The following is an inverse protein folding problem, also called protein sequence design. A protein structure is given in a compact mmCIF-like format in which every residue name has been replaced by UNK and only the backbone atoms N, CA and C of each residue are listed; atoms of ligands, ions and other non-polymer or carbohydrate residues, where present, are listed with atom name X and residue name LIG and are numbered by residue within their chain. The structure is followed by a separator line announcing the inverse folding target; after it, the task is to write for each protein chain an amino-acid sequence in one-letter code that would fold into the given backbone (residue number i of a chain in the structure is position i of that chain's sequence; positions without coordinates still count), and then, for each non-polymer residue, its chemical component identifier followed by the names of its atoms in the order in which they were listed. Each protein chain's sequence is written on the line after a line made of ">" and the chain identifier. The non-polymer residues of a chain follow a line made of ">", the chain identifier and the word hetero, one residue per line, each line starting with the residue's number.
data_IF_722590364970
#
_entry.id   IF_722590364970
#
_cell.length_a   1.000
_cell.length_b   1.000
_cell.length_c   1.000
_cell.angle_alpha   90.00
_cell.angle_beta   90.00
_cell.angle_gamma   90.00
#
_symmetry.space_group_name_H-M   'P 1'
#
loop_
_entity.id
_entity.type
_entity.pdbx_description
1 polymer ?
#
# COMPACT_ATOMS: atom_id res chain seq x y z
N UNK A 1 -10.08 -29.91 19.30
CA UNK A 1 -8.95 -28.50 19.54
C UNK A 1 -9.64 -27.36 19.42
N UNK A 2 -9.72 -26.40 20.34
CA UNK A 2 -10.90 -25.60 20.68
C UNK A 2 -10.01 -24.43 19.22
N UNK A 3 -9.07 -24.01 18.58
CA UNK A 3 -8.84 -23.27 17.22
C UNK A 3 -9.64 -24.03 16.19
N UNK A 4 -9.46 -24.85 16.01
CA UNK A 4 -10.41 -25.04 14.34
C UNK A 4 -12.00 -25.23 14.72
N UNK A 5 -12.61 -25.41 16.01
CA UNK A 5 -13.87 -25.64 15.95
C UNK A 5 -14.55 -24.61 17.17
N UNK A 6 -13.38 -23.59 17.41
CA UNK A 6 -14.36 -22.28 18.31
C UNK A 6 -14.42 -21.49 17.20
N UNK A 7 -16.08 -20.54 17.66
CA UNK A 7 -16.56 -19.47 17.17
C UNK A 7 -15.58 -18.32 17.59
N UNK A 8 -14.62 -18.49 17.47
CA UNK A 8 -13.38 -17.25 18.11
C UNK A 8 -12.82 -16.36 16.92
N UNK A 9 -12.67 -15.48 16.50
CA UNK A 9 -11.71 -14.82 15.32
C UNK A 9 -10.32 -14.87 16.18
N UNK A 10 -9.38 -15.72 15.36
CA UNK A 10 -8.35 -15.97 15.51
C UNK A 10 -7.42 -14.60 14.59
N UNK A 11 -6.35 -14.40 14.80
CA UNK A 11 -5.50 -13.93 14.37
C UNK A 11 -4.30 -14.66 13.84
N UNK A 12 -3.61 -14.19 12.28
CA UNK A 12 -2.85 -15.12 11.85
C UNK A 12 -1.72 -13.80 11.10
N UNK A 13 -0.39 -14.27 11.07
CA UNK A 13 0.59 -13.84 10.88
C UNK A 13 1.08 -14.36 9.63
N UNK A 14 1.25 -14.07 8.24
CA UNK A 14 1.97 -14.62 7.02
C UNK A 14 3.16 -13.78 7.01
N UNK A 15 4.25 -15.35 6.76
CA UNK A 15 5.15 -15.05 6.65
C UNK A 15 5.60 -15.60 5.27
N UNK A 16 6.07 -14.80 4.29
CA UNK A 16 6.50 -14.90 3.07
C UNK A 16 8.03 -14.14 3.33
N UNK A 17 8.70 -15.06 2.01
CA UNK A 17 9.55 -14.69 1.61
C UNK A 17 9.83 -13.95 0.10
N UNK A 18 10.48 -12.86 -0.31
CA UNK A 18 10.14 -12.74 -2.08
C UNK A 18 11.80 -12.29 -2.09
N UNK A 19 12.24 -12.07 -3.13
CA UNK A 19 13.58 -11.88 -3.74
C UNK A 19 14.26 -13.15 -5.48
N UNK A 20 14.68 -12.20 -6.27
CA UNK A 20 15.31 -12.58 -7.56
C UNK A 20 14.25 -13.32 -8.51
N UNK A 21 12.88 -12.74 -8.61
CA UNK A 21 11.66 -13.30 -9.21
C UNK A 21 11.20 -14.29 -8.08
N UNK A 22 11.19 -14.42 -7.39
CA UNK A 22 10.52 -15.49 -6.24
C UNK A 22 9.58 -15.15 -5.71
N UNK A 23 8.52 -15.36 -4.82
CA UNK A 23 7.46 -14.65 -4.16
C UNK A 23 7.12 -16.23 -3.37
N UNK A 24 7.61 -16.70 -2.33
CA UNK A 24 7.08 -17.89 -1.65
C UNK A 24 6.44 -17.71 -0.04
N UNK A 25 5.04 -18.43 0.06
CA UNK A 25 5.00 -18.22 1.52
C UNK A 25 5.41 -19.57 2.37
N UNK A 26 5.43 -19.15 3.11
CA UNK A 26 6.69 -20.05 4.05
C UNK A 26 5.58 -20.55 5.30
N UNK A 27 5.00 -19.56 5.73
CA UNK A 27 3.70 -20.37 6.66
C UNK A 27 2.49 -19.13 7.03
N UNK A 28 1.93 -19.61 7.58
CA UNK A 28 0.70 -18.39 8.13
C UNK A 28 0.37 -18.81 9.48
N UNK A 29 0.83 -18.93 10.53
CA UNK A 29 0.81 -19.41 11.65
C UNK A 29 -0.20 -18.77 12.79
N UNK A 30 -0.81 -19.50 13.54
CA UNK A 30 -1.50 -18.40 15.01
C UNK A 30 -0.56 -17.58 15.22
N UNK A 31 -1.14 -15.90 15.65
CA UNK A 31 -0.34 -15.46 16.80
C UNK A 31 -1.33 -14.80 17.72
N UNK A 32 -0.19 -14.59 18.86
CA UNK A 32 -1.05 -13.91 19.63
C UNK A 32 -0.64 -12.48 19.89
N UNK A 33 -0.31 -11.46 19.04
CA UNK A 33 0.09 -10.33 18.97
C UNK A 33 1.48 -10.01 19.56
N UNK A 34 2.43 -10.95 20.24
CA UNK A 34 3.36 -10.30 21.26
C UNK A 34 4.24 -10.66 20.34
N UNK A 35 5.66 -9.58 20.35
CA UNK A 35 6.55 -9.07 19.56
C UNK A 35 7.86 -10.50 19.95
N UNK A 36 7.53 -11.12 21.12
CA UNK A 36 8.74 -11.79 21.34
C UNK A 36 8.68 -13.46 20.86
N UNK A 37 7.44 -14.05 20.98
CA UNK A 37 6.59 -15.14 20.74
C UNK A 37 6.38 -15.08 18.64
N UNK A 38 6.13 -13.64 18.51
CA UNK A 38 6.55 -13.96 17.21
C UNK A 38 7.39 -13.78 16.44
N UNK A 39 8.60 -13.23 16.89
CA UNK A 39 9.69 -13.28 16.59
C UNK A 39 10.23 -14.68 16.42
N UNK A 40 10.55 -15.38 17.79
CA UNK A 40 10.67 -16.75 17.57
C UNK A 40 10.11 -17.64 16.85
N UNK A 41 8.84 -17.80 16.23
CA UNK A 41 7.81 -18.32 15.48
C UNK A 41 8.54 -17.75 14.34
N UNK A 42 8.76 -16.42 13.96
CA UNK A 42 9.62 -16.41 12.53
C UNK A 42 10.59 -16.97 12.70
N UNK A 43 11.40 -16.70 13.26
CA UNK A 43 12.96 -17.52 13.77
C UNK A 43 12.79 -18.99 13.29
N UNK A 44 12.22 -19.71 13.65
CA UNK A 44 12.03 -21.16 13.05
C UNK A 44 11.55 -21.51 12.22
N UNK A 45 10.77 -20.68 11.72
CA UNK A 45 10.22 -20.86 10.32
C UNK A 45 10.97 -20.66 9.42
N UNK A 46 12.05 -19.87 8.90
CA UNK A 46 13.33 -19.80 8.55
C UNK A 46 14.21 -20.22 8.83
N UNK A 47 14.36 -21.12 9.63
CA UNK A 47 15.73 -21.83 9.95
C UNK A 47 15.12 -22.93 9.39
N UNK A 48 13.89 -23.15 9.20
CA UNK A 48 13.18 -24.72 8.80
C UNK A 48 13.64 -24.64 7.54
N UNK A 49 12.91 -23.84 6.85
CA UNK A 49 13.11 -23.77 5.56
C UNK A 49 14.62 -23.36 4.83
N UNK A 50 15.67 -23.15 5.82
CA UNK A 50 17.25 -23.44 5.72
C UNK A 50 17.59 -21.92 4.71
N UNK A 51 16.77 -20.82 5.21
CA UNK A 51 16.98 -19.39 4.15
C UNK A 51 17.33 -18.60 5.15
N UNK A 52 17.79 -18.43 6.56
CA UNK A 52 18.46 -17.64 7.92
C UNK A 52 19.40 -16.79 7.22
N UNK A 53 20.24 -17.43 6.73
CA UNK A 53 21.57 -17.05 5.80
C UNK A 53 21.39 -15.92 4.31
N UNK A 54 20.42 -16.39 3.82
CA UNK A 54 19.69 -15.02 2.93
C UNK A 54 18.51 -14.37 2.78
N UNK A 55 18.22 -13.99 4.32
CA UNK A 55 17.38 -12.70 4.56
C UNK A 55 17.85 -11.28 4.58
N UNK A 56 17.90 -10.14 3.75
CA UNK A 56 18.33 -8.96 3.09
C UNK A 56 18.00 -7.82 4.02
N UNK A 57 16.44 -7.92 4.34
CA UNK A 57 16.19 -7.08 4.40
C UNK A 57 14.02 -7.74 5.02
N UNK A 58 13.57 -6.61 5.86
CA UNK A 58 12.06 -7.21 6.44
C UNK A 58 11.00 -6.45 6.31
N UNK A 59 10.22 -6.56 5.63
CA UNK A 59 8.66 -5.66 4.89
C UNK A 59 7.74 -5.86 6.03
N UNK A 60 7.04 -5.24 6.48
CA UNK A 60 6.03 -5.09 7.77
C UNK A 60 5.36 -3.83 7.71
N UNK A 61 4.14 -3.90 8.43
CA UNK A 61 3.40 -2.52 8.83
C UNK A 61 3.75 -2.10 10.00
N UNK A 62 3.30 -0.52 9.57
CA UNK A 62 4.07 1.00 10.70
C UNK A 62 3.74 1.42 11.59
N UNK A 63 2.81 -0.24 12.50
CA UNK A 63 2.54 -0.36 13.59
C UNK A 63 4.03 -0.07 14.65
N UNK A 64 4.12 -0.88 15.94
CA UNK A 64 4.73 -0.65 16.77
C UNK A 64 6.07 -2.13 16.71
N UNK A 65 5.88 -2.50 15.68
CA UNK A 65 6.88 -3.46 14.98
C UNK A 65 8.64 -3.33 15.05
N UNK A 66 8.94 -1.78 14.52
CA UNK A 66 9.96 -1.21 15.06
C UNK A 66 10.66 -0.79 16.40
N UNK A 67 9.77 -0.29 17.28
CA UNK A 67 10.22 -0.11 18.57
C UNK A 67 10.93 -1.01 19.13
N UNK A 68 11.83 -0.64 20.42
CA UNK A 68 12.79 -1.21 20.94
C UNK A 68 11.60 -2.32 21.57
N UNK A 69 12.19 -3.50 21.02
CA UNK A 69 11.93 -4.85 21.97
C UNK A 69 10.57 -5.36 21.19
N UNK A 70 10.68 -4.61 19.74
CA UNK A 70 9.62 -5.17 18.61
C UNK A 70 9.92 -6.10 17.46
N UNK A 71 8.82 -6.64 17.57
CA UNK A 71 9.90 -8.07 16.44
C UNK A 71 10.88 -8.25 15.55
N UNK A 72 10.67 -6.83 14.58
CA UNK A 72 11.85 -6.91 13.84
C UNK A 72 13.42 -6.58 13.93
N UNK A 73 13.22 -5.82 15.41
CA UNK A 73 14.35 -5.94 16.15
C UNK A 73 14.68 -6.90 17.09
N UNK A 74 14.22 -7.91 17.17
CA UNK A 74 14.02 -9.24 17.89
C UNK A 74 14.50 -9.91 17.11
N UNK A 75 14.05 -10.31 15.70
CA UNK A 75 14.71 -11.19 14.79
C UNK A 75 16.11 -10.48 14.10
N UNK A 76 16.51 -9.69 13.93
CA UNK A 76 17.87 -9.21 14.01
C UNK A 76 18.76 -9.74 15.44
N UNK A 77 18.34 -9.45 16.26
CA UNK A 77 19.26 -10.02 17.20
C UNK A 77 19.03 -11.08 17.71
N UNK A 78 18.29 -12.50 16.93
CA UNK A 78 18.42 -13.82 16.65
C UNK A 78 19.00 -14.26 15.53
N UNK A 79 19.24 -13.86 14.51
CA UNK A 79 20.12 -14.00 13.49
C UNK A 79 21.40 -13.10 13.60
N UNK A 80 21.49 -12.57 14.40
CA UNK A 80 23.27 -12.02 14.92
C UNK A 80 23.73 -11.20 13.96
N UNK A 81 22.39 -10.45 12.87
CA UNK A 81 23.08 -9.32 12.04
C UNK A 81 21.82 -7.95 11.94
N UNK A 82 22.63 -7.34 11.09
CA UNK A 82 21.32 -6.34 10.98
C UNK A 82 20.65 -6.67 9.93
N UNK A 83 19.72 -6.51 8.97
CA UNK A 83 18.39 -6.64 8.24
C UNK A 83 18.02 -5.14 7.37
N UNK A 84 17.35 -5.17 6.46
CA UNK A 84 17.25 -3.52 6.13
C UNK A 84 15.81 -3.64 6.14
N UNK A 85 15.27 -2.42 7.24
CA UNK A 85 13.90 -2.12 7.36
C UNK A 85 12.50 -1.37 6.46
N UNK A 86 11.83 -2.05 5.83
CA UNK A 86 10.87 -1.84 4.74
C UNK A 86 9.66 -1.16 5.67
N UNK A 87 9.22 -0.40 6.08
CA UNK A 87 7.91 0.12 6.35
C UNK A 87 6.74 -0.02 5.03
N UNK A 88 6.01 -0.82 5.35
CA UNK A 88 4.64 -0.76 4.40
C UNK A 88 4.46 -0.01 3.60
N UNK A 89 4.47 0.25 2.38
CA UNK A 89 4.34 1.38 1.74
C UNK A 89 2.60 1.72 1.25
N UNK A 90 2.01 0.70 1.33
CA UNK A 90 0.34 0.55 1.35
C UNK A 90 0.01 0.97 2.56
N UNK A 91 0.27 0.64 3.78
CA UNK A 91 -0.59 0.66 4.76
C UNK A 91 0.23 2.27 5.18
N UNK A 92 1.29 2.98 5.03
CA UNK A 92 1.52 4.38 4.88
C UNK A 92 0.28 5.21 4.44
N UNK A 93 0.18 4.60 3.00
CA UNK A 93 -0.93 5.19 2.37
C UNK A 93 -2.53 5.10 3.19
N UNK A 94 -2.69 4.42 3.14
CA UNK A 94 -3.93 4.17 3.81
C UNK A 94 -4.08 4.99 5.11
N UNK A 95 -2.95 4.74 5.79
CA UNK A 95 -2.95 5.84 7.06
C UNK A 95 -3.73 7.23 6.38
N UNK A 96 -2.49 7.58 5.41
CA UNK A 96 -2.82 8.94 4.63
C UNK A 96 -4.70 9.00 4.24
N UNK A 97 -4.89 8.13 3.45
CA UNK A 97 -6.37 8.23 3.13
C UNK A 97 -7.24 8.19 4.21
N UNK A 98 -6.85 7.54 5.00
CA UNK A 98 -8.18 7.45 6.49
C UNK A 98 -8.00 8.78 7.11
N UNK A 99 -6.57 9.87 7.11
CA UNK A 99 -6.24 10.45 8.23
C UNK A 99 -7.24 11.93 7.64
N UNK A 100 -7.15 12.14 5.90
CA UNK A 100 -7.11 13.14 5.43
C UNK A 100 -9.18 12.66 4.86
N UNK A 101 -9.76 11.72 4.96
CA UNK A 101 -10.60 11.26 4.76
C UNK A 101 -11.67 11.86 6.52
N UNK A 102 -10.92 11.25 7.42
CA UNK A 102 -11.80 11.98 8.95
C UNK A 102 -11.46 13.21 9.39
N UNK A 103 -10.61 14.25 8.45
CA UNK A 103 -10.63 15.82 8.27
C UNK A 103 -11.85 16.53 8.06
N UNK A 104 -11.61 16.04 6.34
CA UNK A 104 -12.84 15.97 5.59
C UNK A 104 -14.42 15.73 5.95
N UNK A 105 -14.48 14.43 6.02
CA UNK A 105 -15.49 14.02 6.95
C UNK A 105 -16.01 13.06 8.03
N UNK A 106 -16.25 13.71 9.28
CA UNK A 106 -15.72 13.28 10.60
C UNK A 106 -16.80 12.62 11.17
N UNK A 107 -16.38 11.59 11.37
CA UNK A 107 -17.18 10.36 11.75
C UNK A 107 -17.57 10.55 13.02
N UNK A 108 -18.78 10.70 13.49
CA UNK A 108 -19.02 10.89 15.26
C UNK A 108 -19.63 9.62 15.55
N UNK A 109 -19.21 8.22 15.17
CA UNK A 109 -19.64 6.93 15.68
C UNK A 109 -18.44 6.42 15.38
N UNK A 110 -18.21 5.41 16.75
CA UNK A 110 -16.78 4.47 16.97
C UNK A 110 -18.01 3.10 16.32
N UNK A 111 -18.98 2.56 15.30
CA UNK A 111 -18.98 1.79 15.13
C UNK A 111 -18.31 0.95 14.25
N UNK A 112 -18.63 -0.15 14.05
CA UNK A 112 -16.96 -0.93 12.96
C UNK A 112 -17.65 -0.42 11.74
N UNK A 113 -18.66 -0.08 11.29
CA UNK A 113 -19.43 0.35 10.28
C UNK A 113 -19.25 2.16 9.75
N UNK A 114 -18.81 2.28 8.61
CA UNK A 114 -19.12 3.37 8.13
C UNK A 114 -20.56 3.48 7.79
N UNK A 115 -20.82 4.40 8.35
CA UNK A 115 -22.93 4.88 8.44
C UNK A 115 -22.86 5.35 7.35
N UNK A 116 -22.50 6.20 6.59
CA UNK A 116 -22.67 6.65 5.06
C UNK A 116 -22.57 5.39 4.47
N UNK A 117 -21.93 4.36 4.41
CA UNK A 117 -21.36 3.78 3.42
C UNK A 117 -22.38 2.35 3.34
N UNK A 118 -23.11 2.08 4.63
CA UNK A 118 -24.42 1.70 5.00
C UNK A 118 -25.43 2.21 4.18
N UNK A 119 -25.47 3.43 4.57
CA UNK A 119 -26.73 4.18 3.70
C UNK A 119 -26.58 3.76 2.47
N UNK A 120 -24.98 4.04 2.03
CA UNK A 120 -25.03 4.04 0.02
C UNK A 120 -25.01 2.82 -0.30
N UNK A 121 -25.17 1.44 0.52
CA UNK A 121 -24.76 0.31 0.30
C UNK A 121 -26.20 -0.16 -0.09
N UNK A 122 -27.32 0.36 0.93
CA UNK A 122 -28.98 -0.23 1.12
C UNK A 122 -29.87 1.04 -0.42
N UNK A 123 -28.87 2.08 -0.48
CA UNK A 123 -29.35 2.77 -1.80
C UNK A 123 -29.32 1.91 -3.14
N UNK A 124 -28.10 0.90 -3.55
CA UNK A 124 -27.39 0.70 -4.02
C UNK A 124 -28.82 -0.07 -5.35
N UNK A 125 -29.34 -1.10 -4.62
CA UNK A 125 -30.81 -1.46 -5.51
C UNK A 125 -31.44 -0.79 -6.09
N UNK A 126 -31.52 0.59 -5.87
CA UNK A 126 -32.57 1.64 -6.65
C UNK A 126 -31.60 2.51 -7.15
N UNK A 127 -30.07 2.34 -7.87
CA UNK A 127 -29.35 2.69 -8.56
C UNK A 127 -29.39 2.76 -9.90
N UNK A 128 -29.73 3.72 -10.99
CA UNK A 128 -29.68 3.96 -12.51
C UNK A 128 -28.37 4.48 -13.09
N UNK A 129 -27.53 2.85 -13.10
CA UNK A 129 -26.50 3.19 -13.41
C UNK A 129 -25.87 3.66 -14.39
N UNK A 130 -26.80 3.89 -15.71
CA UNK A 130 -26.42 4.60 -16.89
C UNK A 130 -26.67 6.49 -16.13
N UNK A 131 -27.52 6.70 -15.25
CA UNK A 131 -27.72 8.30 -14.97
C UNK A 131 -26.28 8.55 -14.45
N UNK A 132 -25.43 8.78 -14.22
CA UNK A 132 -24.28 8.56 -13.47
C UNK A 132 -23.48 10.02 -13.97
N UNK A 133 -22.91 11.23 -13.06
CA UNK A 133 -22.52 12.39 -12.94
C UNK A 133 -21.02 12.50 -13.29
N UNK A 134 -20.09 13.43 -13.64
CA UNK A 134 -18.75 13.22 -14.08
C UNK A 134 -17.94 14.59 -13.66
N UNK A 135 -17.20 14.94 -13.48
CA UNK A 135 -16.18 15.87 -12.56
C UNK A 135 -15.71 16.66 -13.76
N UNK A 136 -16.05 16.07 -15.45
CA UNK A 136 -15.34 17.05 -16.15
C UNK A 136 -15.72 18.65 -16.53
N UNK A 137 -16.66 18.71 -16.46
CA UNK A 137 -17.52 20.11 -16.72
C UNK A 137 -16.76 21.15 -15.92
N UNK A 138 -16.71 21.11 -14.22
CA UNK A 138 -16.10 21.27 -13.75
C UNK A 138 -14.38 21.76 -12.89
N UNK A 139 -13.98 20.34 -13.58
CA UNK A 139 -12.36 20.15 -13.20
C UNK A 139 -12.01 20.74 -14.37
N UNK A 140 -11.10 21.49 -14.63
CA UNK A 140 -10.51 21.56 -15.83
C UNK A 140 -9.12 22.25 -15.10
N UNK A 141 -8.45 20.95 -14.79
CA UNK A 141 -7.19 21.56 -14.28
C UNK A 141 -6.17 20.57 -15.40
N UNK A 142 -5.16 21.33 -14.91
CA UNK A 142 -4.06 20.91 -15.99
C UNK A 142 -3.36 19.17 -15.87
N UNK A 143 -3.24 18.78 -14.45
CA UNK A 143 -3.02 17.77 -14.06
C UNK A 143 -3.95 16.20 -14.79
N UNK A 144 -4.97 17.18 -15.24
CA UNK A 144 -6.38 15.64 -15.20
C UNK A 144 -6.40 14.71 -15.95
N UNK A 145 -5.57 15.45 -17.56
CA UNK A 145 -4.69 14.37 -18.36
C UNK A 145 -3.97 13.52 -17.87
N UNK A 146 -2.89 13.73 -17.00
CA UNK A 146 -1.90 13.10 -16.70
C UNK A 146 -2.46 11.64 -16.10
N UNK A 147 -3.50 12.19 -14.97
CA UNK A 147 -4.00 10.86 -14.20
C UNK A 147 -4.79 10.54 -14.80
N UNK A 148 -5.10 10.53 -15.92
CA UNK A 148 -5.91 9.85 -17.27
C UNK A 148 -5.06 8.98 -17.57
N UNK A 149 -4.00 9.37 -17.83
CA UNK A 149 -3.03 8.76 -18.88
C UNK A 149 -2.73 7.34 -18.02
N UNK A 150 -2.47 8.15 -16.88
CA UNK A 150 -1.68 7.03 -15.61
C UNK A 150 -3.04 5.85 -15.13
N UNK A 151 -3.71 6.30 -15.59
CA UNK A 151 -5.45 5.39 -14.86
C UNK A 151 -5.48 4.36 -15.62
N UNK A 152 -5.32 4.79 -16.89
CA UNK A 152 -5.48 4.00 -18.14
C UNK A 152 -4.19 3.19 -18.23
N UNK A 153 -3.15 3.45 -18.32
CA UNK A 153 -1.69 2.97 -18.38
C UNK A 153 -1.69 1.66 -16.84
N UNK A 154 -2.56 2.00 -16.36
CA UNK A 154 -2.35 0.71 -14.85
C UNK A 154 -3.69 -0.54 -15.41
N UNK A 155 -4.73 0.20 -16.04
CA UNK A 155 -5.84 -0.50 -16.47
C UNK A 155 -5.89 -1.86 -17.70
N UNK A 156 -4.76 -1.33 -17.96
CA UNK A 156 -3.95 -2.40 -18.82
C UNK A 156 -3.04 -3.55 -18.23
N UNK A 157 -2.39 -3.48 -17.07
CA UNK A 157 -1.68 -4.16 -16.26
C UNK A 157 -2.65 -5.31 -15.55
N UNK A 158 -2.47 -6.43 -14.93
CA UNK A 158 -2.83 -7.42 -13.90
C UNK A 158 -2.92 -6.74 -12.98
N UNK A 159 -3.55 -6.89 -12.29
CA UNK A 159 -3.97 -6.48 -10.57
C UNK A 159 -4.10 -7.32 -9.35
N UNK A 160 -3.01 -7.76 -8.31
CA UNK A 160 -3.31 -8.73 -7.05
C UNK A 160 -4.63 -8.65 -6.78
N UNK A 161 -5.49 -7.52 -6.99
CA UNK A 161 -6.95 -7.55 -6.29
C UNK A 161 -7.81 -6.74 -7.22
N UNK A 162 -9.40 -6.89 -7.04
CA UNK A 162 -10.31 -6.56 -7.92
C UNK A 162 -10.57 -5.11 -7.36
N UNK A 163 -10.34 -4.60 -6.23
CA UNK A 163 -10.85 -3.37 -5.63
C UNK A 163 -9.79 -2.17 -6.18
N UNK A 164 -8.70 -2.53 -6.69
CA UNK A 164 -7.28 -1.77 -7.47
C UNK A 164 -7.87 -1.16 -9.21
N UNK A 165 -8.41 -2.47 -9.37
CA UNK A 165 -9.25 -2.41 -10.87
C UNK A 165 -10.39 -1.29 -10.63
N UNK A 166 -11.22 -1.68 -9.82
CA UNK A 166 -12.90 -0.67 -9.61
C UNK A 166 -12.28 0.81 -9.48
N UNK A 167 -10.76 0.94 -8.31
CA UNK A 167 -10.30 2.58 -8.14
C UNK A 167 -10.29 3.13 -9.44
N UNK A 168 -9.34 2.29 -10.13
CA UNK A 168 -9.41 3.17 -11.60
C UNK A 168 -9.66 3.32 -12.63
N UNK A 169 -11.15 1.96 -12.47
CA UNK A 169 -12.29 2.69 -13.12
C UNK A 169 -13.04 3.56 -12.76
N UNK A 170 -13.98 3.63 -11.45
CA UNK A 170 -14.12 5.04 -10.61
C UNK A 170 -13.28 5.96 -10.89
N UNK A 171 -12.13 6.28 -10.89
CA UNK A 171 -11.03 7.41 -11.27
C UNK A 171 -11.30 8.43 -12.49
N UNK A 172 -11.44 7.32 -13.21
CA UNK A 172 -11.61 7.27 -14.93
C UNK A 172 -13.01 8.02 -15.01
N UNK A 173 -13.63 7.12 -14.90
CA UNK A 173 -15.16 7.67 -14.97
C UNK A 173 -15.39 9.12 -14.30
N UNK A 174 -15.15 9.25 -12.97
CA UNK A 174 -15.18 10.48 -12.26
C UNK A 174 -14.56 11.51 -13.01
N UNK A 175 -13.16 11.49 -13.77
CA UNK A 175 -13.03 12.50 -14.77
C UNK A 175 -13.46 12.88 -15.84
N UNK A 176 -14.62 12.41 -16.21
CA UNK A 176 -15.60 12.02 -17.52
C UNK A 176 -14.28 11.04 -18.59
N UNK A 177 -13.69 10.24 -18.47
CA UNK A 177 -12.80 9.46 -19.37
C UNK A 177 -14.14 8.08 -19.44
N UNK A 178 -13.93 7.19 -20.27
CA UNK A 178 -14.22 5.64 -20.78
C UNK A 178 -12.97 4.73 -19.68
N UNK A 179 -13.11 4.04 -19.04
CA UNK A 179 -11.97 2.78 -18.63
C UNK A 179 -11.45 1.99 -20.04
N UNK A 180 -10.20 1.68 -19.75
CA UNK A 180 -9.47 0.66 -20.69
C UNK A 180 -10.31 -0.49 -20.72
N UNK A 181 -10.40 -1.11 -22.03
CA UNK A 181 -11.02 -2.48 -22.14
C UNK A 181 -12.95 -2.13 -22.05
N UNK A 182 -13.25 -1.17 -21.42
CA UNK A 182 -14.62 -0.83 -21.45
C UNK A 182 -15.62 -0.71 -23.28
N UNK A 183 -16.63 -1.19 -23.21
CA UNK A 183 -17.11 -0.61 -24.43
C UNK A 183 -18.37 0.39 -23.74
N UNK A 184 -18.72 -0.08 -22.45
CA UNK A 184 -19.90 0.90 -21.26
C UNK A 184 -19.28 0.50 -20.58
N UNK A 185 -19.74 1.50 -19.08
CA UNK A 185 -19.69 1.93 -18.28
C UNK A 185 -20.17 0.71 -17.38
N UNK A 186 -19.74 0.36 -16.35
CA UNK A 186 -20.37 -0.95 -15.26
C UNK A 186 -19.65 -0.56 -14.19
N UNK A 187 -20.67 -0.29 -12.93
CA UNK A 187 -20.67 -0.23 -11.82
C UNK A 187 -20.48 -1.59 -10.93
N UNK A 188 -19.44 -1.96 -10.18
CA UNK A 188 -19.41 -2.96 -9.21
C UNK A 188 -20.02 -2.86 -8.19
N UNK A 189 -20.98 -3.93 -7.94
CA UNK A 189 -21.70 -3.14 -6.23
C UNK A 189 -21.03 -3.18 -5.28
N UNK A 190 -21.64 -1.99 -4.48
CA UNK A 190 -20.39 -1.52 -3.08
C UNK A 190 -20.13 -3.07 -2.37
N UNK A 191 -19.01 -2.57 -2.06
CA UNK A 191 -18.55 -4.01 -1.57
C UNK A 191 -18.47 -4.13 -0.05
N UNK A 192 -17.67 -4.01 1.04
CA UNK A 192 -17.83 -4.45 2.58
C UNK A 192 -17.09 -2.98 3.23
N UNK A 193 -18.34 -2.53 3.85
CA UNK A 193 -18.45 -0.93 4.50
C UNK A 193 -17.72 -1.17 6.16
N UNK A 194 -17.07 -1.90 6.70
CA UNK A 194 -15.83 -2.23 8.08
C UNK A 194 -14.77 -1.07 7.70
N UNK A 195 -14.51 -0.65 8.46
CA UNK A 195 -13.39 0.43 8.67
C UNK A 195 -12.08 0.50 8.27
N UNK A 196 -11.99 -0.94 8.56
CA UNK A 196 -10.68 -1.98 8.14
C UNK A 196 -10.41 -2.16 6.88
N UNK A 197 -10.83 -1.94 6.16
CA UNK A 197 -10.85 -2.28 4.19
C UNK A 197 -10.82 -0.68 3.61
N UNK A 198 -9.65 -0.23 3.91
CA UNK A 198 -9.04 0.87 3.79
C UNK A 198 -9.24 1.63 2.33
N UNK A 199 -9.09 0.71 1.38
CA UNK A 199 -9.67 1.25 -0.17
C UNK A 199 -11.31 1.58 0.00
N UNK A 200 -12.31 0.92 0.83
CA UNK A 200 -13.05 1.17 0.73
C UNK A 200 -13.52 2.95 0.95
N UNK A 201 -12.62 3.64 1.39
CA UNK A 201 -12.92 5.26 1.68
C UNK A 201 -12.93 5.37 0.42
N UNK A 202 -11.89 5.28 -1.18
CA UNK A 202 -11.87 6.02 -2.11
C UNK A 202 -12.47 5.46 -2.98
N UNK A 203 -13.19 4.31 -2.96
CA UNK A 203 -14.26 3.92 -3.78
C UNK A 203 -15.55 3.93 -3.46
N UNK A 204 -15.82 3.96 -1.84
CA UNK A 204 -17.45 4.36 -1.89
C UNK A 204 -17.89 5.95 -2.16
N UNK A 205 -16.66 6.65 -1.82
CA UNK A 205 -16.38 8.61 -1.66
C UNK A 205 -16.74 8.60 -3.26
N UNK A 206 -16.13 7.91 -4.12
CA UNK A 206 -16.22 7.71 -5.69
C UNK A 206 -17.43 7.51 -6.75
N UNK A 207 -17.76 6.50 -5.55
CA UNK A 207 -19.24 5.96 -6.19
C UNK A 207 -20.74 6.90 -5.14
N UNK A 208 -20.22 7.27 -4.55
CA UNK A 208 -21.50 8.52 -3.26
C UNK A 208 -21.47 9.56 -4.34
N UNK A 209 -20.37 10.42 -4.92
CA UNK A 209 -19.86 11.33 -5.61
C UNK A 209 -20.65 11.27 -7.13
N UNK A 210 -20.28 9.82 -7.82
CA UNK A 210 -20.61 9.95 -8.96
C UNK A 210 -22.25 9.91 -9.11
N UNK A 211 -22.82 9.19 -7.89
CA UNK A 211 -24.18 8.75 -7.67
C UNK A 211 -25.22 10.03 -6.84
N UNK A 212 -24.60 11.16 -6.72
CA UNK A 212 -25.11 11.74 -5.51
C UNK A 212 -26.56 12.54 -5.56
N UNK A 213 -26.74 12.69 -7.06
CA UNK A 213 -27.89 13.46 -7.10
C UNK A 213 -29.19 12.05 -6.90
N UNK A 214 -28.82 11.28 -7.62
CA UNK A 214 -30.05 9.93 -7.51
C UNK A 214 -29.69 9.53 -5.77
N UNK A 215 -28.84 9.54 -4.88
CA UNK A 215 -28.79 9.67 -3.78
C UNK A 215 -28.95 10.63 -2.81
N UNK A 216 -29.34 11.50 -2.71
CA UNK A 216 -29.70 12.42 -2.29
C UNK A 216 -30.73 12.70 -2.55
N UNK A 217 -31.85 12.09 -3.46
CA UNK A 217 -33.24 11.65 -3.34
C UNK A 217 -33.60 11.22 -2.91
N UNK A 218 -33.10 9.53 -3.44
CA UNK A 218 -33.29 8.35 -2.49
C UNK A 218 -33.98 8.91 -0.82
N UNK A 219 -32.67 9.56 -0.23
CA UNK A 219 -32.34 10.19 1.46
C UNK A 219 -33.90 11.11 1.72
N UNK A 220 -34.31 11.76 0.72
CA UNK A 220 -35.51 12.75 1.15
C UNK A 220 -36.57 11.29 1.24
N UNK A 221 -36.47 11.16 1.12
CA UNK A 221 -38.09 9.94 0.53
C UNK A 221 -38.17 8.95 1.70
N UNK A 222 -36.89 8.84 2.56
CA UNK A 222 -37.11 7.77 3.93
C UNK A 222 -37.45 8.64 5.04
N UNK A 223 -38.75 7.53 5.77
CA UNK A 223 -39.27 7.84 7.42
C UNK A 223 -38.19 8.58 8.09
N UNK A 224 -37.98 9.82 8.74
CA UNK A 224 -37.20 10.19 9.51
C UNK A 224 -37.80 9.37 11.26
N UNK A 225 -37.16 8.71 11.75
CA UNK A 225 -37.20 8.42 12.62
C UNK A 225 -36.24 9.06 13.97
N UNK A 226 -35.80 10.31 13.70
CA UNK A 226 -34.74 11.29 14.11
C UNK A 226 -34.68 12.11 13.57
N UNK A 227 -34.99 13.71 14.52
CA UNK A 227 -34.89 14.81 14.09
C UNK A 227 -33.64 15.57 13.64
N UNK A 228 -32.89 14.63 12.87
CA UNK A 228 -31.87 15.39 12.22
C UNK A 228 -31.52 14.64 10.68
N UNK A 229 -32.22 14.90 9.96
CA UNK A 229 -31.68 14.88 8.39
C UNK A 229 -30.29 14.79 7.96
N UNK A 230 -29.59 14.54 8.86
CA UNK A 230 -27.93 14.69 8.29
C UNK A 230 -27.97 14.55 7.25
N UNK A 231 -27.23 15.35 6.44
CA UNK A 231 -26.91 15.57 5.02
C UNK A 231 -26.84 14.13 3.88
N UNK A 232 -27.39 13.83 3.11
CA UNK A 232 -27.63 12.81 2.28
C UNK A 232 -25.80 12.11 1.50
N UNK A 233 -25.24 13.40 2.10
CA UNK A 233 -23.57 12.93 1.18
C UNK A 233 -22.82 13.88 1.64
N UNK A 234 -22.03 13.62 2.52
CA UNK A 234 -20.75 14.21 2.92
C UNK A 234 -20.74 15.73 2.31
N UNK A 235 -20.78 16.64 3.02
CA UNK A 235 -20.30 18.01 2.54
C UNK A 235 -19.07 18.59 1.76
N UNK A 236 -17.85 17.55 2.51
CA UNK A 236 -16.41 17.76 1.62
C UNK A 236 -16.42 16.34 0.86
N UNK A 237 -17.42 15.90 -0.02
CA UNK A 237 -17.39 14.74 -0.74
C UNK A 237 -16.19 15.27 -1.84
N UNK A 238 -16.83 16.39 -2.92
CA UNK A 238 -16.31 16.59 -3.47
C UNK A 238 -14.29 16.92 -3.28
N UNK A 239 -14.21 17.43 -2.13
CA UNK A 239 -12.69 18.03 -2.10
C UNK A 239 -12.38 16.42 -1.83
N UNK A 240 -12.72 15.47 -0.62
CA UNK A 240 -12.26 14.58 -0.62
C UNK A 240 -11.86 13.56 -2.28
N UNK A 241 -13.10 13.29 -2.77
CA UNK A 241 -12.52 12.59 -4.27
C UNK A 241 -11.53 13.32 -5.21
N UNK A 242 -11.22 14.64 -5.46
CA UNK A 242 -10.03 15.53 -6.13
C UNK A 242 -8.95 14.79 -5.31
N UNK A 243 -8.94 15.10 -4.00
CA UNK A 243 -7.80 14.76 -3.11
C UNK A 243 -7.68 12.90 -3.68
N UNK A 244 -8.10 12.11 -3.79
CA UNK A 244 -8.09 10.82 -4.45
C UNK A 244 -7.27 10.85 -5.60
N UNK A 245 -7.87 11.42 -6.60
CA UNK A 245 -7.49 11.40 -7.61
C UNK A 245 -6.15 12.01 -8.19
N UNK A 246 -5.84 13.33 -7.59
CA UNK A 246 -5.20 14.27 -7.78
C UNK A 246 -3.78 13.66 -7.12
N UNK A 247 -3.63 12.79 -5.48
CA UNK A 247 -2.95 12.63 -5.29
C UNK A 247 -2.61 11.32 -4.67
N UNK A 248 -3.79 10.78 -4.15
CA UNK A 248 -3.81 9.14 -3.74
C UNK A 248 -3.16 8.27 -4.88
N UNK A 249 -4.11 8.13 -6.40
CA UNK A 249 -3.93 7.62 -6.71
C UNK A 249 -2.79 6.93 -7.16
N UNK A 250 -1.64 8.25 -7.97
CA UNK A 250 -0.25 8.07 -8.47
C UNK A 250 0.39 7.51 -7.01
N UNK A 251 0.39 8.03 -5.66
CA UNK A 251 0.76 7.29 -4.81
C UNK A 251 0.47 6.30 -4.40
N UNK A 252 -0.48 5.43 -4.82
CA UNK A 252 -0.90 4.43 -4.30
C UNK A 252 -0.10 3.24 -5.79
N UNK A 253 -0.60 3.37 -6.54
CA UNK A 253 -0.33 2.53 -8.08
C UNK A 253 1.33 2.30 -8.27
N UNK A 254 2.23 3.14 -7.51
CA UNK A 254 3.61 3.55 -7.46
C UNK A 254 4.04 2.41 -6.23
N UNK A 255 3.15 2.53 -5.38
CA UNK A 255 4.24 1.80 -4.41
C UNK A 255 4.47 0.82 -4.08
N UNK A 256 4.38 -0.22 -5.05
CA UNK A 256 5.15 -1.44 -5.10
C UNK A 256 6.29 -1.59 -5.46
N UNK A 257 6.63 -0.34 -6.76
CA UNK A 257 8.02 -0.11 -6.80
C UNK A 257 8.94 0.70 -5.99
N UNK A 258 9.87 -0.27 -5.21
CA UNK A 258 10.81 -0.08 -3.81
C UNK A 258 11.75 1.39 -4.46
N UNK A 259 12.26 0.98 -5.86
CA UNK A 259 13.33 2.04 -6.10
C UNK A 259 13.00 3.44 -6.27
N UNK A 260 11.81 3.29 -6.78
CA UNK A 260 11.30 5.12 -6.42
C UNK A 260 10.39 5.55 -5.24
N UNK A 261 10.93 4.75 -4.22
CA UNK A 261 9.84 5.00 -2.66
C UNK A 261 10.00 6.29 -2.14
N UNK A 262 11.70 6.81 -2.29
CA UNK A 262 12.17 8.08 -1.52
C UNK A 262 11.44 8.93 -1.80
N UNK A 263 11.87 9.14 -3.94
CA UNK A 263 11.62 10.28 -4.93
C UNK A 263 9.77 10.42 -4.55
N UNK A 264 9.48 9.20 -4.83
CA UNK A 264 7.35 9.35 -4.76
C UNK A 264 6.93 10.12 -3.14
N UNK A 265 7.29 9.49 -2.04
CA UNK A 265 6.86 10.03 -0.91
C UNK A 265 7.37 11.30 -0.89
N UNK A 266 9.46 11.81 -1.40
CA UNK A 266 9.12 13.33 -1.41
C UNK A 266 8.16 14.24 -2.07
N UNK A 267 7.80 13.63 -3.45
CA UNK A 267 7.29 14.44 -4.31
C UNK A 267 5.77 14.42 -3.57
N UNK A 268 4.90 13.64 -3.65
CA UNK A 268 3.87 13.06 -2.31
C UNK A 268 3.82 14.46 -1.85
N UNK A 269 4.83 14.35 -0.49
CA UNK A 269 5.11 15.53 0.41
C UNK A 269 4.85 16.78 0.10
N UNK A 270 5.51 17.15 -1.11
CA UNK A 270 5.50 18.62 -1.95
C UNK A 270 4.44 18.90 -2.36
N UNK A 271 3.73 18.06 -2.85
CA UNK A 271 2.48 18.63 -3.91
C UNK A 271 1.50 18.61 -2.76
N UNK A 272 1.48 18.06 -1.63
CA UNK A 272 0.91 18.11 -0.66
C UNK A 272 0.79 19.81 0.66
N UNK A 273 2.28 19.92 0.80
CA UNK A 273 2.58 21.09 1.41
C UNK A 273 1.88 22.85 0.00
N UNK A 274 1.89 22.19 -0.92
CA UNK A 274 1.08 23.00 -1.65
C UNK A 274 -0.28 22.79 -2.40
N UNK A 275 -0.76 22.33 -1.34
CA UNK A 275 -2.62 22.34 -1.29
C UNK A 275 -3.10 23.30 -0.96
N UNK A 276 -4.34 23.86 -1.14
CA UNK A 276 -4.71 25.26 -1.02
C UNK A 276 -5.79 24.97 0.39
N UNK A 277 -6.47 23.44 0.16
CA UNK A 277 -7.37 22.95 1.16
C UNK A 277 -6.16 22.86 1.83
N UNK A 278 -6.64 23.65 3.34
CA UNK A 278 -5.83 23.57 4.51
C UNK A 278 -5.95 22.40 5.37
N UNK A 279 -7.40 21.73 5.04
CA UNK A 279 -7.89 20.25 5.98
C UNK A 279 -6.87 19.33 5.29
N UNK A 280 -6.93 19.11 4.24
CA UNK A 280 -5.93 18.47 2.84
C UNK A 280 -4.73 18.39 3.89
N UNK A 281 -3.95 19.68 3.41
CA UNK A 281 -2.86 19.62 3.49
C UNK A 281 -2.33 19.19 5.05
N UNK A 282 -3.18 20.12 5.98
CA UNK A 282 -2.74 19.55 7.82
C UNK A 282 -2.45 17.99 7.66
N UNK A 283 -3.42 17.51 7.42
CA UNK A 283 -3.96 16.14 7.76
C UNK A 283 -3.53 15.37 6.94
N UNK A 284 -2.75 15.44 5.71
CA UNK A 284 -1.86 14.53 5.13
C UNK A 284 -0.74 15.05 5.23
N UNK A 285 0.05 16.11 4.99
CA UNK A 285 1.67 16.67 6.36
C UNK A 285 1.82 15.79 7.43
N UNK A 286 0.57 15.65 8.07
CA UNK A 286 0.84 15.34 9.74
C UNK A 286 0.97 13.42 9.31
N UNK A 287 0.21 12.76 8.40
CA UNK A 287 0.16 11.43 7.97
C UNK A 287 1.65 11.59 7.75
N UNK A 288 1.78 11.70 6.37
CA UNK A 288 3.41 11.29 6.04
C UNK A 288 4.36 11.73 6.84
N UNK A 289 4.33 13.04 7.45
CA UNK A 289 5.72 13.37 8.27
C UNK A 289 5.78 12.18 9.50
N UNK A 290 4.78 11.15 9.86
CA UNK A 290 4.81 10.47 10.58
C UNK A 290 5.72 9.13 9.76
N UNK A 291 6.14 9.22 8.47
CA UNK A 291 6.17 7.61 7.59
C UNK A 291 7.43 8.40 6.94
N UNK A 292 8.17 8.95 7.08
CA UNK A 292 9.04 9.22 6.09
C UNK A 292 10.75 8.58 5.91
N UNK A 293 10.11 7.32 6.27
CA UNK A 293 11.62 6.14 7.31
C UNK A 293 11.84 5.92 5.57
N UNK A 294 12.01 6.25 4.25
CA UNK A 294 12.50 6.09 3.35
C UNK A 294 13.10 7.15 2.69
N UNK A 295 13.05 8.12 3.56
CA UNK A 295 14.20 9.58 3.38
C UNK A 295 15.32 9.51 4.36
N UNK A 296 15.25 8.25 5.53
CA UNK A 296 16.44 7.86 6.25
C UNK A 296 17.73 7.71 5.24
N UNK A 297 18.57 8.41 6.11
CA UNK A 297 20.04 8.15 5.29
C UNK A 297 20.66 7.06 4.91
N UNK A 298 19.84 5.76 5.53
CA UNK A 298 20.26 4.08 4.89
C UNK A 298 19.24 4.47 3.53
N UNK A 299 17.81 3.87 3.75
CA UNK A 299 16.61 3.72 3.18
C UNK A 299 16.90 4.53 1.89
N UNK A 300 17.27 5.53 2.03
CA UNK A 300 17.20 6.41 0.44
C UNK A 300 18.08 6.30 -0.38
N UNK A 301 19.09 4.81 -0.26
CA UNK A 301 19.77 4.32 -1.34
C UNK A 301 19.07 3.40 -2.08
N UNK A 302 17.53 3.54 -1.89
CA UNK A 302 16.69 2.81 -3.02
C UNK A 302 17.07 3.36 -4.47
N UNK A 303 17.03 5.08 -3.97
CA UNK A 303 16.75 5.91 -5.10
C UNK A 303 17.90 6.27 -5.80
N UNK A 304 19.11 5.07 -5.74
CA UNK A 304 20.34 5.16 -6.77
C UNK A 304 19.45 4.03 -8.13
N UNK A 305 18.64 3.13 -7.72
CA UNK A 305 17.97 2.37 -8.48
C UNK A 305 16.64 3.23 -9.25
N UNK A 306 16.33 4.33 -9.35
CA UNK A 306 15.10 5.09 -10.13
C UNK A 306 15.37 4.75 -11.25
N UNK A 307 14.85 4.65 -12.32
CA UNK A 307 14.87 4.78 -13.54
C UNK A 307 14.48 6.29 -13.71
N UNK A 308 13.32 6.77 -13.11
CA UNK A 308 12.47 8.03 -13.36
C UNK A 308 13.44 9.44 -13.05
N UNK A 309 14.84 8.89 -11.88
CA UNK A 309 15.33 10.31 -11.29
C UNK A 309 16.35 10.22 -12.25
N UNK A 310 16.44 11.78 -12.68
CA UNK A 310 17.10 13.40 -13.69
C UNK A 310 18.83 12.48 -13.39
N UNK A 311 19.34 12.82 -14.57
CA UNK A 311 20.60 12.27 -14.43
C UNK A 311 21.69 13.10 -13.40
N UNK A 312 21.58 14.28 -13.59
CA UNK A 312 22.40 15.14 -12.47
C UNK A 312 21.31 15.33 -11.10
N UNK A 313 20.41 14.81 -10.47
CA UNK A 313 20.37 13.96 -9.19
C UNK A 313 20.20 12.78 -8.76
N UNK A 314 20.92 12.20 -9.64
CA UNK A 314 21.51 10.67 -9.40
C UNK A 314 23.13 11.49 -9.27
N UNK A 315 23.99 11.90 -10.26
CA UNK A 315 25.10 12.88 -9.63
C UNK A 315 25.33 13.39 -8.12
N UNK A 316 24.37 14.30 -7.92
CA UNK A 316 24.66 14.81 -6.95
C UNK A 316 24.17 13.28 -5.73
N UNK A 317 23.04 12.59 -5.95
CA UNK A 317 22.99 11.38 -4.93
C UNK A 317 24.59 10.72 -4.78
N UNK A 318 25.39 10.75 -5.62
CA UNK A 318 26.60 9.94 -6.03
C UNK A 318 27.61 10.82 -4.92
N UNK A 319 27.77 12.44 -5.64
CA UNK A 319 28.30 12.99 -4.85
C UNK A 319 28.37 13.23 -3.24
N UNK A 320 26.94 13.40 -2.84
CA UNK A 320 26.49 13.84 -1.71
C UNK A 320 26.81 12.10 -0.62
N UNK A 321 27.00 11.09 -1.49
CA UNK A 321 27.10 9.95 -0.55
C UNK A 321 28.95 9.92 -0.09
N UNK A 322 29.05 10.61 -1.29
CA UNK A 322 30.87 10.43 -0.74
C UNK A 322 31.23 11.23 -0.08
N UNK A 323 30.61 12.76 -0.02
CA UNK A 323 30.94 13.89 0.57
C UNK A 323 30.21 14.26 1.83
N UNK A 324 29.17 14.31 2.07
CA UNK A 324 28.20 13.97 3.47
C UNK A 324 28.39 13.39 4.51
N UNK A 325 29.40 13.45 5.44
CA UNK A 325 29.10 12.74 6.90
C UNK A 325 27.33 12.59 6.91
N UNK A 326 27.05 11.47 7.65
CA UNK A 326 25.75 10.72 8.06
C UNK A 326 26.04 11.29 9.58
N UNK A 327 24.33 11.16 10.21
CA UNK A 327 24.48 10.87 11.76
C UNK A 327 25.25 9.83 12.31
N UNK A 328 25.50 10.04 13.79
CA UNK A 328 26.43 8.48 14.16
C UNK A 328 25.02 7.98 14.92
N UNK A 329 23.88 8.31 15.05
CA UNK A 329 22.61 7.55 15.29
C UNK A 329 21.46 8.04 14.79
N UNK A 330 21.54 7.64 13.47
CA UNK A 330 20.75 8.22 12.34
C UNK A 330 19.18 7.73 13.42
N UNK A 331 18.16 8.86 12.79
CA UNK A 331 17.14 8.58 13.34
C UNK A 331 16.32 7.58 12.33
N UNK A 332 15.27 6.85 12.43
CA UNK A 332 14.50 5.60 11.93
C UNK A 332 13.98 5.83 10.67
N UNK A 333 13.48 7.42 11.29
CA UNK A 333 12.79 8.28 10.02
C UNK A 333 13.29 9.84 10.30
N UNK A 334 13.07 10.43 9.41
CA UNK A 334 13.43 12.16 9.09
C UNK A 334 12.12 12.75 9.65
N UNK A 335 12.70 13.45 10.39
CA UNK A 335 11.83 14.75 10.97
C UNK A 335 12.45 16.25 10.25
N UNK A 336 11.54 16.88 9.29
CA UNK A 336 11.86 17.85 8.86
C UNK A 336 10.95 19.15 8.66
N UNK A 337 11.33 20.23 9.25
CA UNK A 337 9.80 21.16 9.32
C UNK A 337 9.70 21.51 7.72
N UNK A 338 7.75 21.25 8.13
CA UNK A 338 7.31 22.00 6.74
C UNK A 338 7.98 23.04 5.78
N UNK A 339 8.77 23.93 6.53
CA UNK A 339 9.44 25.02 5.65
C UNK A 339 10.64 24.93 4.57
N UNK A 340 11.07 23.59 5.26
CA UNK A 340 12.25 23.42 5.06
C UNK A 340 12.37 21.65 3.50
N UNK A 341 11.33 21.24 3.34
CA UNK A 341 10.75 20.42 2.05
C UNK A 341 11.14 20.90 0.37
N UNK A 342 10.30 21.82 0.72
CA UNK A 342 10.29 22.90 -1.02
C UNK A 342 12.28 22.73 -1.41
N UNK A 343 12.75 22.99 -1.11
CA UNK A 343 14.32 23.15 -1.31
C UNK A 343 15.19 21.78 -1.52
N UNK A 344 14.08 20.55 -0.84
CA UNK A 344 15.25 19.41 -0.75
C UNK A 344 14.67 18.56 -2.15
N UNK A 345 15.78 18.40 -2.55
CA UNK A 345 16.01 16.82 -3.41
C UNK A 345 16.28 15.16 -2.91
N UNK A 346 16.02 14.48 -3.26
CA UNK A 346 16.27 13.12 -3.31
C UNK A 346 17.83 12.93 -2.33
N UNK A 347 18.94 13.55 -3.50
CA UNK A 347 20.28 14.06 -3.04
C UNK A 347 20.44 14.56 -1.37
N UNK A 348 19.87 15.55 -1.01
CA UNK A 348 19.13 16.11 0.29
C UNK A 348 19.63 15.14 1.80
N UNK A 349 19.47 14.08 1.49
CA UNK A 349 18.99 13.10 2.42
C UNK A 349 19.97 11.96 2.22
N UNK A 350 20.74 11.99 1.28
CA UNK A 350 21.72 11.00 1.52
C UNK A 350 23.09 11.55 1.80
N UNK A 351 24.34 10.70 2.50
CA UNK A 351 25.11 10.58 3.32
C UNK A 351 25.65 9.53 3.05
N UNK A 352 27.12 9.11 3.79
CA UNK A 352 27.80 8.30 4.06
C UNK A 352 27.34 7.18 4.89
N UNK A 353 26.23 7.19 5.06
CA UNK A 353 25.73 5.89 5.86
C UNK A 353 25.10 5.24 4.84
N UNK A 354 24.51 5.87 3.56
CA UNK A 354 23.71 5.61 2.45
C UNK A 354 24.42 4.05 1.65
N UNK A 355 25.59 3.73 2.02
CA UNK A 355 26.54 2.83 1.61
C UNK A 355 26.28 1.59 2.59
N UNK A 356 25.94 1.40 3.70
CA UNK A 356 24.95 0.37 4.61
C UNK A 356 23.74 0.13 3.80
N UNK A 357 22.94 0.77 2.97
CA UNK A 357 22.37 -0.10 2.25
C UNK A 357 22.60 -0.47 0.95
N UNK A 358 23.70 -0.28 0.38
CA UNK A 358 24.55 -1.40 -0.46
C UNK A 358 25.04 -2.76 0.30
N UNK A 359 25.38 -2.78 1.55
CA UNK A 359 25.99 -3.56 2.23
C UNK A 359 24.82 -4.74 2.69
N UNK A 360 24.18 -3.83 3.52
CA UNK A 360 22.91 -4.60 3.78
C UNK A 360 22.16 -5.57 3.11
N UNK A 361 22.66 -5.29 1.26
CA UNK A 361 21.56 -5.93 0.28
C UNK A 361 22.51 -6.94 -0.52
N UNK A 362 23.70 -6.43 0.17
CA UNK A 362 25.19 -6.76 -0.57
C UNK A 362 25.26 -6.95 -2.23
N UNK A 363 24.78 -5.73 -2.53
CA UNK A 363 25.20 -4.73 -3.75
C UNK A 363 26.54 -4.16 -3.95
N UNK A 364 27.01 -4.86 -4.96
CA UNK A 364 28.38 -4.64 -5.59
C UNK A 364 28.61 -2.52 -5.38
N UNK A 365 29.75 -2.41 -4.93
CA UNK A 365 29.68 -0.94 -4.80
C UNK A 365 30.50 -0.11 -5.86
N UNK A 366 30.95 -0.83 -6.81
CA UNK A 366 31.86 -0.74 -8.25
C UNK A 366 31.29 -0.23 -9.04
N UNK A 367 30.25 0.17 -9.31
CA UNK A 367 28.90 1.14 -10.31
C UNK A 367 29.33 2.52 -9.61
N UNK A 368 29.55 2.64 -8.85
CA UNK A 368 29.61 4.39 -7.73
C UNK A 368 30.63 4.87 -8.46
N UNK A 369 31.73 3.97 -8.76
CA UNK A 369 33.05 4.98 -9.54
C UNK A 369 32.94 4.95 -11.44
N UNK A 370 31.75 4.98 -11.85
CA UNK A 370 31.40 5.15 -13.26
C UNK A 370 30.26 6.20 -12.95
N UNK A 371 30.02 6.80 -13.94
CA UNK A 371 29.21 8.11 -14.52
C UNK A 371 28.26 7.47 -14.20
N UNK A 372 27.04 7.84 -13.78
CA UNK A 372 25.43 7.31 -13.49
C UNK A 372 24.57 7.42 -14.84
N UNK A 373 24.98 8.01 -15.94
CA UNK A 373 24.75 8.15 -17.34
C UNK A 373 25.21 6.87 -18.05
N UNK A 374 26.65 5.53 -17.23
CA UNK A 374 26.93 4.35 -17.65
C UNK A 374 25.64 3.19 -16.96
N UNK A 375 25.33 3.45 -16.19
CA UNK A 375 25.05 2.41 -15.03
C UNK A 375 24.19 1.31 -15.52
N UNK A 376 23.06 2.02 -16.73
CA UNK A 376 22.27 1.14 -17.46
C UNK A 376 23.31 0.00 -18.07
N UNK A 377 24.35 0.02 -18.24
CA UNK A 377 25.50 -0.60 -19.09
C UNK A 377 25.86 -1.47 -18.03
N UNK A 378 26.22 -1.15 -16.83
CA UNK A 378 27.25 -1.50 -15.98
C UNK A 378 26.46 -2.80 -15.07
N UNK A 379 27.33 -4.40 -15.91
CA UNK A 379 26.86 -5.35 -14.80
C UNK A 379 26.76 -5.76 -13.14
N UNK A 380 27.09 -4.60 -12.56
CA UNK A 380 27.07 -4.61 -10.93
C UNK A 380 25.90 -3.71 -10.43
N UNK A 381 25.75 -2.81 -11.45
CA UNK A 381 24.75 -1.34 -11.19
C UNK A 381 23.17 -2.49 -11.57
N UNK A 382 23.05 -3.36 -12.83
CA UNK A 382 22.38 -4.17 -13.23
C UNK A 382 21.31 -5.23 -12.51
N UNK A 383 22.91 -5.93 -11.58
CA UNK A 383 22.55 -6.87 -10.55
C UNK A 383 21.99 -6.24 -9.42
N UNK A 384 22.30 -4.84 -8.85
CA UNK A 384 21.71 -3.73 -7.81
C UNK A 384 20.61 -4.23 -8.01
N UNK A 385 19.73 -3.32 -9.50
CA UNK A 385 19.10 -2.96 -9.70
C UNK A 385 17.63 -3.98 -10.13
N UNK A 386 18.47 -5.47 -9.89
CA UNK A 386 17.44 -6.33 -10.15
C UNK A 386 17.06 -6.63 -8.69
N UNK A 387 17.82 -6.80 -7.85
CA UNK A 387 17.65 -7.24 -6.50
C UNK A 387 16.53 -6.26 -5.67
N UNK A 388 17.37 -4.49 -5.85
CA UNK A 388 16.20 -3.95 -5.41
C UNK A 388 15.15 -3.51 -5.91
N UNK A 389 14.63 -3.77 -7.35
CA UNK A 389 13.53 -3.81 -7.89
C UNK A 389 12.40 -5.37 -7.68
N UNK A 390 13.16 -6.61 -7.36
CA UNK A 390 12.82 -7.21 -6.29
C UNK A 390 12.27 -7.41 -4.93
N UNK A 391 12.18 -6.61 -4.07
CA UNK A 391 12.26 -5.87 -2.53
C UNK A 391 10.42 -5.83 -2.65
N UNK A 392 9.44 -6.68 -1.77
CA UNK A 392 8.61 -6.08 -1.89
C UNK A 392 8.28 -5.20 -0.87
N UNK A 393 7.83 -3.83 -1.16
CA UNK A 393 7.87 -2.87 -0.01
C UNK A 393 6.10 -2.52 0.11
N UNK A 394 5.24 -3.85 -0.19
CA UNK A 394 4.22 -3.76 0.28
C UNK A 394 3.32 -4.99 0.34
N UNK A 395 1.87 -5.00 1.18
CA UNK A 395 1.23 -6.19 2.03
C UNK A 395 0.35 -7.06 1.08
N UNK A 396 0.77 -6.71 0.29
CA UNK A 396 -0.48 -7.96 -1.06
C UNK A 396 -0.33 -9.35 -1.22
N UNK A 397 1.33 -9.47 -1.28
CA UNK A 397 1.39 -11.14 -0.88
C UNK A 397 1.16 -11.36 0.64
N UNK A 398 0.95 -10.92 1.69
CA UNK A 398 0.91 -11.12 2.81
C UNK A 398 -1.11 -11.37 2.95
N UNK A 399 -1.73 -10.35 2.21
CA UNK A 399 -3.23 -10.58 2.46
C UNK A 399 -3.44 -11.04 1.48
N UNK A 400 -2.76 -11.54 0.14
CA UNK A 400 -3.17 -13.10 -0.43
C UNK A 400 -3.15 -14.04 0.37
N UNK A 401 -1.74 -14.28 1.11
CA UNK A 401 -1.32 -15.49 2.46
C UNK A 401 -2.79 -15.58 2.99
N UNK A 402 -3.39 -14.38 4.11
CA UNK A 402 -4.47 -14.48 5.03
C UNK A 402 -5.82 -15.04 3.77
N UNK A 403 -5.85 -14.67 3.08
CA UNK A 403 -7.11 -14.70 2.07
C UNK A 403 -6.90 -16.64 1.48
N UNK A 404 -5.69 -16.98 1.15
CA UNK A 404 -5.90 -18.17 1.32
C UNK A 404 -6.11 -19.07 2.61
N UNK A 405 -5.38 -18.42 3.62
CA UNK A 405 -5.83 -19.51 5.11
C UNK A 405 -7.48 -19.70 5.06
N UNK A 406 -7.92 -18.46 5.07
CA UNK A 406 -9.57 -18.40 5.42
C UNK A 406 -10.39 -19.13 4.45
N UNK A 407 -9.70 -19.28 3.13
CA UNK A 407 -10.53 -20.20 1.90
C UNK A 407 -10.32 -21.75 2.92
N UNK A 408 -9.23 -22.00 3.45
CA UNK A 408 -9.32 -23.43 3.65
C UNK A 408 -8.93 -23.76 5.40
N UNK A 409 -9.44 -22.58 5.93
CA UNK A 409 -9.47 -22.70 7.29
C UNK A 409 -11.21 -23.53 7.41
N UNK A 410 -11.75 -23.08 6.53
CA UNK A 410 -13.58 -23.07 6.30
C UNK A 410 -13.60 -24.80 5.95
N UNK A 411 -12.63 -25.31 5.80
CA UNK A 411 -12.81 -27.17 4.98
C UNK A 411 -12.69 -27.48 6.00
N UNK A 412 -13.88 -28.22 6.21
CA UNK A 412 -13.79 -29.64 7.24
C UNK A 412 -12.32 -30.47 7.15
N UNK A 413 -12.02 -30.77 5.86
CA UNK A 413 -10.75 -31.54 6.06
C UNK A 413 -9.48 -31.39 6.20
N UNK A 414 -9.29 -30.50 6.95
CA UNK A 414 -8.04 -29.66 8.25
C UNK A 414 -8.54 -30.05 9.26
N UNK A 415 -7.85 -31.42 10.26
CA UNK A 415 -7.60 -31.55 11.59
C UNK A 415 -6.66 -30.99 12.19
N UNK A 416 -5.33 -30.62 11.90
CA UNK A 416 -4.71 -29.78 12.45
C UNK A 416 -3.83 -28.94 11.93
N UNK A 417 -3.22 -28.01 12.55
CA UNK A 417 -2.15 -26.54 12.06
C UNK A 417 -1.34 -27.29 11.01
N UNK A 418 -0.89 -28.06 11.22
CA UNK A 418 0.37 -28.64 10.49
C UNK A 418 -0.09 -28.74 9.00
N UNK A 419 -1.22 -29.88 8.96
CA UNK A 419 -2.21 -30.02 7.64
C UNK A 419 -2.31 -29.13 7.26
N UNK A 420 -2.85 -27.72 8.13
CA UNK A 420 -3.42 -26.80 7.28
C UNK A 420 -1.90 -25.60 6.41
N UNK A 421 -0.55 -25.76 6.98
CA UNK A 421 0.32 -25.33 6.71
C UNK A 421 0.93 -26.02 5.40
N UNK A 422 0.78 -27.34 5.65
CA UNK A 422 1.11 -28.34 4.25
C UNK A 422 0.55 -27.95 3.29
N UNK A 423 -1.02 -28.10 3.41
CA UNK A 423 -1.93 -27.82 2.29
C UNK A 423 -2.06 -26.43 1.75
N UNK A 424 -1.43 -25.07 2.31
CA UNK A 424 -1.26 -24.43 1.99
C UNK A 424 0.24 -24.07 0.67
N UNK A 425 1.10 -24.97 1.04
CA UNK A 425 2.16 -24.81 0.25
C UNK A 425 1.76 -25.68 -1.11
N UNK A 426 0.76 -26.82 -1.24
CA UNK A 426 0.19 -27.32 -2.46
C UNK A 426 -1.01 -26.46 -3.05
N UNK A 427 -1.49 -25.50 -2.25
CA UNK A 427 -2.37 -24.85 -3.09
C UNK A 427 -1.72 -23.97 -3.66
N UNK A 428 -0.72 -23.31 -2.97
CA UNK A 428 -0.30 -22.08 -3.86
C UNK A 428 1.39 -22.77 -4.70
N UNK A 429 1.76 -23.63 -5.02
CA UNK A 429 1.93 -24.44 -5.55
C UNK A 429 1.23 -24.92 -7.08
N UNK A 430 0.19 -25.40 -6.48
CA UNK A 430 -0.84 -25.27 -7.92
C UNK A 430 -1.54 -24.25 -8.00
N UNK A 431 -2.16 -23.19 -7.42
CA UNK A 431 -2.55 -22.06 -8.61
C UNK A 431 -1.50 -21.29 -9.14
N UNK A 432 -0.28 -21.33 -8.94
CA UNK A 432 0.83 -21.10 -9.79
C UNK A 432 0.95 -21.84 -11.23
N UNK A 433 0.89 -23.28 -11.26
CA UNK A 433 0.61 -24.23 -12.41
C UNK A 433 -0.39 -23.56 -12.95
N UNK A 434 -2.01 -23.43 -12.07
CA UNK A 434 -3.31 -23.52 -12.86
C UNK A 434 -4.09 -21.81 -12.88
N UNK A 435 -3.22 -20.88 -13.59
CA UNK A 435 -3.63 -19.43 -12.67
C UNK A 435 -5.02 -19.25 -12.94
N UNK A 436 -5.69 -19.77 -14.30
CA UNK A 436 -7.15 -19.96 -14.69
C UNK A 436 -7.73 -20.66 -14.14
N UNK A 437 -7.83 -21.92 -13.46
CA UNK A 437 -8.51 -22.79 -12.60
C UNK A 437 -9.50 -22.11 -11.31
N UNK A 438 -10.54 -21.48 -11.98
CA UNK A 438 -11.90 -21.08 -11.59
C UNK A 438 -12.57 -21.70 -10.40
N UNK A 439 -12.53 -21.21 -9.34
CA UNK A 439 -12.66 -22.19 -8.03
C UNK A 439 -14.76 -22.76 -9.18
N UNK A 440 -14.82 -23.58 -9.52
CA UNK A 440 -15.75 -24.23 -9.77
C UNK A 440 -16.57 -24.77 -8.28
N UNK A 441 -17.19 -23.72 -7.65
CA UNK A 441 -19.14 -23.90 -6.79
C UNK A 441 -19.25 -25.39 -7.37
N UNK A 442 -19.14 -26.31 -5.99
CA UNK A 442 -20.00 -27.39 -5.91
C UNK A 442 -21.52 -26.90 -5.95
N UNK A 443 -21.64 -26.14 -7.03
CA UNK A 443 -23.31 -26.81 -7.08
C UNK A 443 -23.69 -28.21 -7.31
N UNK A 444 -24.08 -28.61 -5.71
CA UNK A 444 -24.29 -30.38 -5.74
C UNK A 444 -25.73 -30.13 -6.20
N UNK A 445 -26.43 -30.93 -7.21
CA UNK A 445 -27.65 -30.96 -8.17
C UNK A 445 -28.73 -31.38 -6.59
#
# INVERSE_FOLDING_TARGET
>A
MPSLTNEGVVDRLPILVSGEGVEKILAVPITDGKAEPTANTIHSIISEWAISDRIRALCFDTTATRSKGGVCVRLQQSLGRDLLHLACRHHMLEILLGTVFSALIPETSQSPDIAAFVRFREFWPYVEQDQYRTANEKLKEDWVDDILKLCQGYLRKDHPRDDYRELLELAVVFLGGIPHGRKKIFFHKPGAVHRARWMARAIYALKMWIFAPQFAEYQKQRPSSSRAVKAAVPPKLDEFCIFIVRYYIRAWFSAACSANAPRNNLDLYKALAKETNKAIRESGLKALGRHMCYLSEVTVGLALFDDEMPLEEKRNVVANLRSMEGSEEPPPKVCVEEAEFDNKTVASFVTKNTEKFLDLLDIDKGFLDVDPAMWGTNPMYQAGARRVRGLLVTNDAAERGVALVQDFTKNPRTKSEDQLQCLLQVVEDHRKMYPTAKKYGHCAT
#
